data_IF_374421005928
#
_entry.id   IF_374421005928
#
_cell.length_a   1.000
_cell.length_b   1.000
_cell.length_c   1.000
_cell.angle_alpha   90.00
_cell.angle_beta   90.00
_cell.angle_gamma   90.00
#
_symmetry.space_group_name_H-M   'P 1'
#
loop_
_entity.id
_entity.type
_entity.pdbx_description
1 polymer ?
#
# COMPACT_ATOMS: atom_id res chain seq x y z
N UNK A 1 29.40 -12.29 1.75
CA UNK A 1 28.02 -12.74 0.19
C UNK A 1 27.14 -11.75 0.39
N UNK A 2 27.33 -11.18 -0.55
CA UNK A 2 25.87 -10.27 -0.29
C UNK A 2 24.44 -10.85 -0.83
N UNK A 3 23.68 -10.37 0.26
CA UNK A 3 22.03 -11.22 0.31
C UNK A 3 21.30 -10.02 -0.31
N UNK A 4 20.45 -10.39 -1.32
CA UNK A 4 18.64 -9.68 -2.28
C UNK A 4 17.67 -10.78 -2.01
N UNK A 5 16.66 -10.12 -2.30
CA UNK A 5 15.55 -10.88 -2.21
C UNK A 5 14.53 -9.55 -2.26
N UNK A 6 13.36 -10.02 -2.74
CA UNK A 6 11.91 -9.40 -3.04
C UNK A 6 11.11 -10.01 -1.84
N UNK A 7 10.30 -8.99 -0.86
CA UNK A 7 10.16 -9.68 0.24
C UNK A 7 8.73 -8.77 0.03
N UNK A 8 7.29 -9.79 -0.61
CA UNK A 8 6.70 -9.12 -1.18
C UNK A 8 5.28 -9.71 0.11
N UNK A 9 4.62 -8.35 0.21
CA UNK A 9 3.41 -8.34 1.35
C UNK A 9 2.21 -8.45 0.87
N UNK A 10 1.28 -9.22 0.87
CA UNK A 10 0.47 -9.52 0.11
C UNK A 10 -0.76 -9.52 1.45
N UNK A 11 -2.34 -10.08 0.85
CA UNK A 11 -3.06 -10.49 2.12
C UNK A 11 -4.72 -9.33 1.93
N UNK A 12 -5.43 -9.35 2.91
CA UNK A 12 -6.76 -8.57 2.42
C UNK A 12 -7.10 -7.42 3.08
N UNK A 13 -7.57 -6.75 2.32
CA UNK A 13 -7.92 -5.33 2.66
C UNK A 13 -7.84 -4.97 4.38
N UNK A 14 -7.25 -3.95 5.15
CA UNK A 14 -7.15 -3.77 6.01
C UNK A 14 -6.89 -4.19 6.78
N UNK A 15 -5.86 -5.57 6.68
CA UNK A 15 -5.13 -6.08 7.82
C UNK A 15 -4.05 -5.63 8.06
N UNK A 16 -3.26 -4.26 7.66
CA UNK A 16 -2.62 -3.39 8.19
C UNK A 16 -0.82 -3.64 7.17
N UNK A 17 -0.98 -4.10 6.02
CA UNK A 17 0.19 -4.11 5.08
C UNK A 17 0.87 -3.24 5.21
N UNK A 18 0.29 -1.49 4.45
CA UNK A 18 1.21 -0.59 4.49
C UNK A 18 1.87 -0.32 5.73
N UNK A 19 0.92 -0.49 6.99
CA UNK A 19 1.77 -0.43 8.45
C UNK A 19 2.62 -0.98 8.42
N UNK A 20 2.85 -1.91 7.90
CA UNK A 20 3.91 -2.82 8.38
C UNK A 20 4.92 -2.53 7.93
N UNK A 21 4.26 -2.24 6.05
CA UNK A 21 5.36 -2.04 5.16
C UNK A 21 6.17 -0.55 5.38
N UNK A 22 5.52 -0.05 5.89
CA UNK A 22 6.71 1.46 6.34
C UNK A 22 7.16 1.34 7.48
N UNK A 23 7.39 0.04 8.59
CA UNK A 23 7.67 0.13 10.07
C UNK A 23 9.05 -0.54 9.13
N UNK A 24 8.88 -2.06 8.14
CA UNK A 24 9.85 -2.54 7.66
C UNK A 24 10.98 -1.87 6.64
N UNK A 25 10.22 -1.12 6.28
CA UNK A 25 11.69 0.30 5.82
C UNK A 25 12.01 1.20 6.68
N UNK A 26 11.21 1.49 7.51
CA UNK A 26 11.80 2.60 8.36
C UNK A 26 11.44 4.08 7.93
N UNK A 27 10.42 4.33 6.34
CA UNK A 27 9.93 5.63 5.93
C UNK A 27 8.65 5.27 5.41
N UNK A 28 7.97 6.09 5.56
CA UNK A 28 6.70 5.95 4.80
C UNK A 28 6.43 6.25 3.59
N UNK A 29 6.99 5.26 3.26
CA UNK A 29 6.31 5.34 1.53
C UNK A 29 5.15 4.70 1.00
N UNK A 30 4.22 4.53 1.69
CA UNK A 30 2.64 3.80 1.89
C UNK A 30 1.98 4.73 2.68
N UNK A 31 0.94 5.11 1.56
CA UNK A 31 -0.37 5.53 2.52
C UNK A 31 -0.92 4.43 3.69
N UNK A 32 -1.43 4.63 4.67
CA UNK A 32 -2.48 3.85 5.55
C UNK A 32 -3.36 4.90 6.12
N UNK A 33 -4.25 3.67 5.87
CA UNK A 33 -6.11 4.71 6.34
C UNK A 33 -6.76 2.95 7.34
N UNK A 34 -7.82 3.36 7.47
CA UNK A 34 -8.70 2.40 8.18
C UNK A 34 -9.65 1.72 6.75
N UNK A 35 -9.98 2.21 5.86
CA UNK A 35 -10.68 2.34 4.61
C UNK A 35 -10.34 1.20 3.79
N UNK A 36 -10.64 0.68 3.11
CA UNK A 36 -10.85 -0.59 1.92
C UNK A 36 -10.27 0.43 0.59
N UNK A 37 -9.11 -0.53 -0.40
CA UNK A 37 -8.55 0.07 -1.66
C UNK A 37 -7.93 1.62 -1.09
N UNK A 38 -7.57 1.18 -0.24
CA UNK A 38 -6.30 2.56 0.41
C UNK A 38 -4.85 2.76 -0.19
N UNK A 39 -4.29 1.38 -0.69
CA UNK A 39 -3.46 1.03 -1.78
C UNK A 39 -4.15 0.45 -2.83
N UNK A 40 -4.00 0.84 -4.09
CA UNK A 40 -4.00 0.78 -5.19
C UNK A 40 -3.36 0.01 -6.69
N UNK A 41 -1.95 0.71 -6.18
CA UNK A 41 -1.00 -0.08 -6.67
C UNK A 41 -0.07 -0.42 -6.15
N UNK A 42 0.75 -1.88 -6.75
CA UNK A 42 2.19 -2.30 -5.94
C UNK A 42 3.07 -0.94 -5.81
N UNK A 43 3.86 -0.99 -4.98
CA UNK A 43 4.43 -0.39 -4.26
C UNK A 43 6.00 -0.92 -3.96
N UNK A 44 7.02 -0.85 -4.20
CA UNK A 44 7.86 -0.73 -3.74
C UNK A 44 8.93 0.23 -2.53
N UNK A 45 9.74 -0.93 -1.40
CA UNK A 45 10.05 0.26 -0.88
C UNK A 45 11.65 -0.86 -0.49
N UNK A 46 12.75 -0.22 -0.82
CA UNK A 46 14.03 -0.45 -0.92
C UNK A 46 15.08 -0.29 0.47
N UNK A 47 15.50 -1.44 1.21
CA UNK A 47 16.70 -1.18 2.61
C UNK A 47 17.71 -1.82 2.24
N UNK A 48 18.42 -0.74 2.54
CA UNK A 48 19.92 -1.14 1.88
C UNK A 48 20.92 -1.12 3.00
N UNK A 49 21.91 -2.01 3.65
CA UNK A 49 22.80 -2.14 3.91
C UNK A 49 24.05 -2.06 3.19
N UNK A 50 25.11 -2.55 3.88
CA UNK A 50 26.43 -3.03 2.94
C UNK A 50 26.42 -4.33 2.20
N UNK A 51 25.87 -5.25 3.26
CA UNK A 51 26.32 -6.45 2.59
C UNK A 51 24.72 -7.30 2.05
N UNK A 52 23.48 -6.32 2.13
CA UNK A 52 22.46 -7.09 2.16
C UNK A 52 21.44 -5.45 1.13
N UNK A 53 20.44 -5.97 0.65
CA UNK A 53 19.16 -5.56 0.05
C UNK A 53 17.96 -6.00 0.28
N UNK A 54 16.77 -5.21 0.80
CA UNK A 54 15.38 -5.86 1.09
C UNK A 54 14.48 -5.23 -0.06
N UNK A 55 13.96 -5.86 -1.00
CA UNK A 55 12.81 -5.08 -1.97
C UNK A 55 11.13 -5.54 -1.17
N UNK A 56 11.01 -4.43 -0.53
CA UNK A 56 9.71 -4.80 -0.37
C UNK A 56 8.80 -4.30 -1.22
N UNK A 57 7.48 -5.43 -1.05
CA UNK A 57 6.28 -4.66 -2.12
C UNK A 57 4.74 -4.86 -1.22
N UNK A 58 4.14 -3.26 -1.17
CA UNK A 58 3.49 -3.23 -0.52
C UNK A 58 1.62 -3.47 -1.64
N UNK A 59 1.32 -4.09 -1.34
CA UNK A 59 0.32 -4.88 -2.53
C UNK A 59 -1.52 -4.32 -2.36
N UNK A 60 -1.96 -3.87 -3.22
CA UNK A 60 -3.63 -3.66 -3.09
C UNK A 60 -4.22 -4.51 -2.13
N UNK A 61 -5.49 -4.73 -1.33
CA UNK A 61 -6.20 -5.78 -0.75
C UNK A 61 -6.36 -6.75 -1.67
N UNK A 62 -6.34 -7.89 -0.95
CA UNK A 62 -6.88 -9.22 -2.26
C UNK A 62 -8.53 -9.05 -1.98
N UNK A 63 -9.30 -8.84 -2.97
CA UNK A 63 -10.94 -8.81 -2.93
C UNK A 63 -11.17 -9.10 -4.41
N UNK A 64 -12.49 -9.70 -4.67
CA UNK A 64 -12.88 -10.11 -5.77
C UNK A 64 -13.64 -8.98 -6.10
N UNK A 65 -13.50 -8.80 -7.94
CA UNK A 65 -13.12 -7.64 -8.19
C UNK A 65 -14.72 -7.42 -9.08
N UNK A 66 -15.53 -6.17 -8.95
CA UNK A 66 -16.99 -5.94 -9.38
C UNK A 66 -16.84 -4.85 -10.54
N UNK A 67 -15.09 -4.41 -10.82
CA UNK A 67 -15.56 -2.81 -11.88
C UNK A 67 -13.78 -3.24 -12.32
N UNK A 68 -13.64 -2.97 -13.40
CA UNK A 68 -11.85 -2.89 -14.18
C UNK A 68 -10.46 -2.56 -13.03
N UNK A 69 -10.71 -1.07 -12.38
CA UNK A 69 -9.74 -0.81 -11.89
C UNK A 69 -9.54 -2.05 -10.54
N UNK A 70 -10.27 -2.87 -9.51
CA UNK A 70 -10.35 -3.53 -9.07
C UNK A 70 -9.63 -4.74 -9.33
N UNK A 71 -9.94 -5.07 -10.86
CA UNK A 71 -9.01 -6.06 -11.41
C UNK A 71 -7.81 -6.27 -11.86
N UNK A 72 -7.29 -4.79 -11.80
CA UNK A 72 -5.76 -4.74 -12.10
C UNK A 72 -5.50 -4.21 -10.88
N UNK A 73 -6.10 -3.74 -9.41
CA UNK A 73 -5.81 -4.64 -8.03
C UNK A 73 -5.20 -5.83 -7.54
N UNK A 74 -6.47 -6.34 -7.95
CA UNK A 74 -5.95 -7.69 -7.96
C UNK A 74 -4.81 -8.47 -8.41
N UNK A 75 -4.62 -8.26 -9.81
CA UNK A 75 -3.37 -8.47 -10.74
C UNK A 75 -2.28 -8.08 -10.18
N UNK A 76 -2.02 -6.96 -9.91
CA UNK A 76 -0.95 -6.71 -8.79
C UNK A 76 -0.89 -7.35 -7.99
N UNK A 77 -1.65 -7.75 -6.94
CA UNK A 77 -1.16 -9.28 -5.89
C UNK A 77 -1.37 -9.96 -6.45
N UNK A 78 -1.43 -10.62 -7.73
CA UNK A 78 -1.15 -11.66 -8.21
C UNK A 78 0.46 -11.99 -8.64
N UNK A 79 0.96 -10.57 -9.28
CA UNK A 79 2.12 -10.42 -9.82
C UNK A 79 2.90 -10.49 -8.67
N UNK A 80 2.91 -10.16 -7.69
CA UNK A 80 3.81 -10.47 -6.22
C UNK A 80 3.66 -11.61 -6.01
N UNK A 81 2.86 -12.54 -6.53
CA UNK A 81 3.12 -13.87 -5.64
C UNK A 81 3.79 -14.12 -7.14
N UNK A 82 4.16 -13.96 -7.93
CA UNK A 82 5.22 -14.49 -9.37
C UNK A 82 6.61 -14.11 -9.00
N UNK A 83 6.87 -13.07 -8.55
CA UNK A 83 8.39 -12.67 -8.38
C UNK A 83 9.24 -12.45 -6.73
N UNK A 84 8.24 -13.05 -5.95
CA UNK A 84 8.51 -13.36 -4.61
C UNK A 84 9.76 -14.56 -4.40
N UNK A 85 10.80 -13.86 -3.60
CA UNK A 85 11.70 -14.49 -2.89
C UNK A 85 11.57 -15.01 -1.62
N UNK A 86 10.54 -14.40 -0.92
CA UNK A 86 9.96 -14.66 0.68
C UNK A 86 8.48 -14.06 0.38
N UNK A 87 7.40 -14.55 0.87
CA UNK A 87 6.47 -13.85 0.75
C UNK A 87 5.83 -14.12 2.44
N UNK A 88 5.17 -12.77 2.71
CA UNK A 88 4.37 -12.38 3.65
C UNK A 88 2.74 -12.41 3.49
N UNK A 89 2.77 -13.15 3.74
CA UNK A 89 0.88 -13.43 4.04
C UNK A 89 0.20 -12.71 5.15
N UNK A 90 -0.29 -11.23 5.10
CA UNK A 90 -0.69 -10.90 6.47
C UNK A 90 -2.09 -10.87 6.58
N UNK A 91 -2.82 -11.60 7.94
CA UNK A 91 -3.91 -11.23 8.35
C UNK A 91 -3.99 -10.95 9.84
N UNK A 92 -4.93 -10.45 10.25
CA UNK A 92 -5.27 -9.56 11.25
C UNK A 92 -6.50 -10.76 12.35
N UNK A 93 -6.62 -10.57 14.03
CA UNK A 93 -6.84 -10.73 14.94
C UNK A 93 -8.74 -10.99 14.55
N UNK A 94 -9.23 -10.36 13.78
CA UNK A 94 -10.35 -10.40 13.45
C UNK A 94 -10.88 -10.95 12.02
N UNK A 95 -10.08 -11.27 11.35
CA UNK A 95 -10.45 -11.42 9.92
C UNK A 95 -10.51 -13.24 9.60
N UNK A 96 -11.56 -13.60 9.02
CA UNK A 96 -12.15 -14.56 8.80
C UNK A 96 -10.75 -15.45 7.54
N UNK A 97 -10.19 -16.72 7.95
CA UNK A 97 -9.21 -16.94 6.92
C UNK A 97 -10.08 -17.44 5.71
N UNK A 98 -11.44 -17.64 5.57
CA UNK A 98 -12.05 -18.59 4.68
C UNK A 98 -12.64 -17.24 3.38
N UNK A 99 -12.13 -15.76 3.82
CA UNK A 99 -12.73 -15.00 3.33
C UNK A 99 -12.29 -14.82 1.65
N UNK A 100 -11.24 -15.15 1.16
CA UNK A 100 -10.33 -15.17 0.04
C UNK A 100 -10.05 -16.55 -0.56
N UNK A 101 -10.22 -17.92 -0.39
CA UNK A 101 -10.12 -19.38 -0.28
C UNK A 101 -9.23 -19.67 -1.82
N UNK A 102 -9.61 -18.83 -2.56
CA UNK A 102 -8.69 -19.11 -3.79
C UNK A 102 -7.58 -18.33 -4.20
N UNK A 103 -7.37 -17.15 -3.46
CA UNK A 103 -5.98 -16.60 -3.09
C UNK A 103 -5.13 -17.50 -2.02
N UNK A 104 -5.74 -18.10 -1.16
CA UNK A 104 -4.88 -19.18 -0.12
C UNK A 104 -4.49 -20.28 -0.94
N UNK A 105 -5.28 -20.54 -1.77
CA UNK A 105 -4.63 -22.01 -2.10
C UNK A 105 -3.47 -21.48 -3.13
N UNK A 106 -3.41 -20.36 -3.67
CA UNK A 106 -2.00 -19.90 -4.20
C UNK A 106 -0.86 -19.85 -3.71
N UNK A 107 -1.37 -19.29 -2.28
CA UNK A 107 0.01 -19.45 -1.25
C UNK A 107 0.06 -20.45 -0.61
N UNK A 108 -0.84 -21.21 -1.12
CA UNK A 108 -0.38 -23.09 -0.17
C UNK A 108 0.49 -23.46 -1.09
N UNK A 109 0.33 -23.28 -2.61
CA UNK A 109 0.82 -24.31 -3.17
C UNK A 109 2.48 -23.79 -3.63
N UNK A 110 2.77 -22.89 -3.04
CA UNK A 110 4.09 -22.01 -3.25
C UNK A 110 5.50 -22.36 -2.36
N UNK A 111 6.37 -22.49 -3.34
CA UNK A 111 7.57 -23.50 -3.00
C UNK A 111 8.23 -21.90 -1.82
N UNK A 112 8.13 -21.25 -2.29
CA UNK A 112 9.30 -20.46 -1.67
C UNK A 112 8.56 -20.31 0.01
N UNK A 113 9.64 -19.46 1.09
CA UNK A 113 9.40 -19.30 2.25
C UNK A 113 8.13 -18.36 2.25
N UNK A 114 7.66 -18.87 3.21
CA UNK A 114 6.10 -17.81 3.47
C UNK A 114 5.75 -17.72 4.76
N UNK A 115 5.81 -16.42 5.34
CA UNK A 115 5.53 -16.06 6.37
C UNK A 115 4.40 -15.40 6.36
N UNK A 116 3.61 -16.01 7.20
CA UNK A 116 2.02 -15.78 7.81
C UNK A 116 2.16 -14.84 8.95
N UNK A 117 1.95 -13.38 9.02
CA UNK A 117 1.66 -12.55 9.90
C UNK A 117 0.44 -12.31 10.32
N UNK A 118 0.14 -12.74 11.86
CA UNK A 118 -0.88 -12.68 12.02
C UNK A 118 -1.07 -11.06 12.86
N UNK A 119 -1.08 -9.86 12.48
CA UNK A 119 -0.75 -8.41 12.62
C UNK A 119 -2.38 -8.19 13.67
N UNK A 120 -1.95 -7.04 14.53
CA UNK A 120 -3.30 -6.24 15.22
C UNK A 120 -3.54 -7.20 16.70
N UNK A 121 -2.47 -8.00 17.34
CA UNK A 121 -2.66 -8.79 18.54
C UNK A 121 -2.69 -7.73 19.60
N UNK A 122 -2.74 -6.25 19.37
CA UNK A 122 -2.90 -5.55 20.68
C UNK A 122 -4.42 -5.14 20.41
N UNK A 123 -5.08 -5.65 19.81
CA UNK A 123 -6.50 -5.63 19.59
C UNK A 123 -7.75 -6.95 19.82
N UNK A 124 -6.68 -7.79 20.85
CA UNK A 124 -6.87 -8.98 21.37
C UNK A 124 -6.31 -9.71 22.43
N UNK A 125 -6.38 -10.69 22.68
CA UNK A 125 -6.15 -11.58 23.97
C UNK A 125 -5.27 -12.53 23.53
N UNK A 126 -4.24 -13.23 24.46
CA UNK A 126 -3.39 -14.40 24.21
C UNK A 126 -4.12 -15.68 23.93
N UNK A 127 -5.07 -15.67 24.82
CA UNK A 127 -6.13 -16.62 24.19
C UNK A 127 -6.28 -17.27 22.98
N UNK A 128 -6.72 -16.00 22.41
CA UNK A 128 -7.32 -15.72 20.98
C UNK A 128 -6.36 -15.61 19.93
N UNK A 129 -5.57 -15.83 20.13
CA UNK A 129 -4.07 -15.18 19.05
C UNK A 129 -3.50 -16.79 19.08
N UNK A 130 -3.28 -17.49 20.34
CA UNK A 130 -2.92 -19.28 20.59
C UNK A 130 -4.13 -19.87 19.48
N UNK A 131 -5.23 -20.04 20.08
CA UNK A 131 -6.37 -20.57 18.63
C UNK A 131 -6.41 -19.66 17.37
N UNK A 132 -5.97 -18.77 16.92
CA UNK A 132 -5.70 -18.35 15.39
C UNK A 132 -4.29 -18.73 15.05
N UNK A 133 -3.04 -18.84 15.87
CA UNK A 133 -2.31 -19.94 14.89
C UNK A 133 -2.19 -21.14 14.67
N UNK A 134 -2.71 -21.58 15.66
CA UNK A 134 -3.60 -23.30 15.35
C UNK A 134 -4.18 -23.22 14.34
N UNK A 135 -5.06 -22.60 14.15
CA UNK A 135 -6.12 -22.25 12.55
C UNK A 135 -5.27 -22.11 11.52
N UNK A 136 -4.14 -21.32 11.64
CA UNK A 136 -3.55 -21.27 10.29
C UNK A 136 -2.91 -22.02 10.11
N UNK A 137 -2.21 -23.05 11.24
CA UNK A 137 -1.39 -23.77 10.76
C UNK A 137 -1.92 -24.97 10.02
N UNK A 138 -3.21 -25.41 10.54
CA UNK A 138 -3.92 -26.24 9.56
C UNK A 138 -4.42 -25.51 8.31
N UNK A 139 -4.13 -24.38 8.22
CA UNK A 139 -4.25 -24.25 6.68
C UNK A 139 -3.40 -23.48 5.69
N UNK A 140 -2.54 -23.36 6.82
CA UNK A 140 -1.19 -22.81 5.88
C UNK A 140 0.19 -23.95 6.47
N UNK A 141 0.21 -25.31 6.63
CA UNK A 141 1.23 -25.86 6.99
C UNK A 141 2.48 -25.58 7.36
N UNK A 142 2.93 -25.15 6.06
CA UNK A 142 3.98 -25.10 5.63
C UNK A 142 4.57 -23.56 5.91
N UNK A 143 4.06 -22.66 6.43
CA UNK A 143 4.10 -21.46 6.82
C UNK A 143 4.32 -21.34 8.38
N UNK A 144 5.27 -20.25 8.05
CA UNK A 144 6.20 -19.87 9.55
C UNK A 144 5.02 -18.32 10.26
N UNK A 145 4.23 -18.63 11.45
CA UNK A 145 3.70 -18.15 11.92
C UNK A 145 4.05 -17.20 13.10
N UNK A 146 4.30 -15.67 12.60
CA UNK A 146 4.57 -14.80 13.25
C UNK A 146 3.37 -13.61 14.17
N UNK A 147 2.70 -13.71 14.99
CA UNK A 147 1.80 -12.91 15.75
C UNK A 147 2.65 -11.67 15.75
N UNK A 148 2.24 -10.32 15.15
CA UNK A 148 2.51 -9.00 15.40
C UNK A 148 1.76 -8.23 15.75
N UNK A 149 2.35 -6.89 16.53
CA UNK A 149 1.38 -5.19 16.34
C UNK A 149 2.50 -4.57 15.38
N UNK A 150 1.81 -4.31 14.30
CA UNK A 150 2.91 -3.50 13.57
C UNK A 150 2.61 -1.75 13.92
N UNK A 151 1.55 -1.56 14.13
CA UNK A 151 1.18 -0.58 14.89
C UNK A 151 1.88 0.42 16.17
N UNK A 152 2.41 -0.85 17.17
CA UNK A 152 2.89 -0.81 18.62
C UNK A 152 4.64 -1.48 18.72
N UNK A 153 5.07 -1.52 17.27
CA UNK A 153 6.51 -1.78 16.13
C UNK A 153 6.63 -3.14 17.25
N UNK A 154 5.76 -4.24 18.01
CA UNK A 154 5.49 -5.30 18.44
C UNK A 154 6.12 -6.60 17.49
N UNK A 155 6.94 -7.43 17.63
CA UNK A 155 7.50 -8.40 16.76
C UNK A 155 7.74 -8.11 15.44
N UNK A 156 8.19 -6.94 14.94
CA UNK A 156 8.72 -6.44 13.69
C UNK A 156 10.04 -6.70 13.85
N UNK A 157 10.70 -6.35 14.46
CA UNK A 157 12.40 -6.66 14.71
C UNK A 157 12.64 -8.20 14.58
N UNK A 158 11.83 -8.55 15.11
CA UNK A 158 11.44 -10.45 15.02
C UNK A 158 11.52 -10.85 13.88
N UNK A 159 10.26 -10.07 12.95
CA UNK A 159 10.01 -10.48 11.41
C UNK A 159 11.10 -10.23 10.52
N UNK A 160 12.01 -8.67 10.68
CA UNK A 160 13.09 -8.43 9.66
C UNK A 160 14.28 -9.49 10.08
N UNK A 161 14.48 -9.81 11.28
CA UNK A 161 15.68 -11.01 11.66
C UNK A 161 15.47 -11.60 10.76
N UNK A 162 13.98 -12.31 10.85
CA UNK A 162 13.71 -13.75 10.32
C UNK A 162 13.93 -13.79 8.37
N UNK A 163 13.15 -12.81 8.08
CA UNK A 163 13.46 -12.01 6.63
C UNK A 163 14.71 -12.06 6.21
N UNK A 164 16.21 -11.29 7.14
CA UNK A 164 17.56 -11.63 6.83
C UNK A 164 18.09 -12.89 6.91
N UNK A 165 17.37 -13.46 7.33
CA UNK A 165 17.72 -15.10 7.39
C UNK A 165 17.85 -15.73 6.24
N UNK A 166 16.53 -15.88 5.98
CA UNK A 166 15.84 -16.24 4.47
C UNK A 166 16.34 -15.62 3.50
N UNK A 167 16.78 -14.50 3.04
CA UNK A 167 17.33 -13.81 1.67
C UNK A 167 18.61 -15.00 0.93
N UNK A 168 17.89 -14.65 -0.09
CA UNK A 168 19.12 -15.89 -1.18
C UNK A 168 20.68 -14.78 -1.35
N UNK A 169 21.50 -15.40 -1.28
CA UNK A 169 22.63 -15.10 -2.03
C UNK A 169 22.31 -14.13 -3.30
N UNK A 170 22.54 -12.92 -3.39
CA UNK A 170 22.36 -12.44 -4.91
C UNK A 170 22.63 -10.85 -4.74
N UNK A 171 23.19 -10.31 -5.88
CA UNK A 171 23.92 -9.16 -5.82
C UNK A 171 22.73 -7.98 -5.59
N UNK A 172 22.97 -6.74 -5.43
CA UNK A 172 21.64 -5.97 -5.18
C UNK A 172 21.11 -5.39 -6.77
N UNK A 173 19.49 -5.43 -6.52
CA UNK A 173 18.64 -5.32 -7.76
C UNK A 173 18.49 -3.85 -7.92
N UNK A 174 18.63 -2.86 -7.49
CA UNK A 174 18.61 -1.42 -7.34
C UNK A 174 19.96 -0.87 -6.63
N UNK A 175 20.00 0.34 -7.26
CA UNK A 175 20.83 1.16 -6.72
C UNK A 175 20.80 1.65 -4.93
N UNK A 176 22.04 1.41 -4.15
CA UNK A 176 22.40 1.22 -3.16
C UNK A 176 21.51 2.78 -2.27
N UNK A 177 21.42 3.48 -3.21
CA UNK A 177 20.60 5.33 -3.01
C UNK A 177 19.16 5.29 -2.70
N UNK A 178 18.73 4.29 -3.92
CA UNK A 178 17.16 4.09 -4.13
C UNK A 178 16.36 3.81 -3.21
N UNK A 179 15.20 4.59 -2.78
CA UNK A 179 14.57 3.96 -1.73
C UNK A 179 13.20 3.43 -2.16
N UNK A 180 13.10 4.04 -3.48
CA UNK A 180 11.46 3.51 -4.03
C UNK A 180 11.45 3.14 -5.36
N UNK A 181 10.67 2.47 -6.11
CA UNK A 181 10.25 2.69 -7.18
C UNK A 181 9.70 3.76 -7.58
N UNK A 182 8.97 4.29 -6.93
CA UNK A 182 8.23 5.58 -7.76
C UNK A 182 8.62 7.15 -7.45
N UNK A 183 8.40 7.55 -8.60
CA UNK A 183 8.60 9.14 -8.59
C UNK A 183 7.81 9.86 -7.58
N UNK A 184 8.34 11.25 -7.49
CA UNK A 184 8.14 12.05 -6.41
C UNK A 184 6.39 12.37 -6.54
N UNK A 185 6.02 12.85 -7.95
CA UNK A 185 5.03 12.72 -8.28
C UNK A 185 3.55 12.00 -8.01
N UNK A 186 3.88 10.45 -7.58
CA UNK A 186 3.04 9.52 -7.39
C UNK A 186 2.76 9.87 -5.63
N UNK A 187 3.93 10.29 -4.90
CA UNK A 187 3.59 10.07 -3.27
C UNK A 187 2.78 11.48 -3.19
N UNK A 188 3.00 12.24 -4.43
CA UNK A 188 2.13 13.59 -4.07
C UNK A 188 0.35 13.42 -4.00
N UNK A 189 0.32 12.52 -5.21
CA UNK A 189 -1.32 11.47 -5.59
C UNK A 189 -1.48 11.01 -4.22
N UNK A 190 -0.60 10.39 -4.00
CA UNK A 190 -1.11 9.93 -2.86
C UNK A 190 -1.32 10.09 -1.66
N UNK A 191 -0.57 11.10 -0.85
CA UNK A 191 -0.56 11.80 -0.07
C UNK A 191 -2.10 12.52 -0.09
N UNK A 192 -2.71 13.56 -1.54
CA UNK A 192 -3.88 14.17 -1.38
C UNK A 192 -5.04 12.63 -1.13
N UNK A 193 -4.63 11.54 -1.95
CA UNK A 193 -5.76 10.71 -1.67
C UNK A 193 -5.82 10.39 -0.49
N UNK A 194 -5.06 9.83 0.26
CA UNK A 194 -4.94 9.84 1.75
C UNK A 194 -6.32 11.09 2.44
N UNK A 195 -5.73 11.98 1.92
CA UNK A 195 -6.65 13.22 2.88
C UNK A 195 -8.12 12.85 2.28
N UNK A 196 -8.29 12.68 1.12
CA UNK A 196 -9.30 12.49 0.18
C UNK A 196 -10.27 11.00 1.82
N UNK A 197 -9.33 10.27 1.34
CA UNK A 197 -9.90 8.64 2.39
C UNK A 197 -10.02 9.18 3.66
N UNK A 198 -9.45 10.48 4.41
CA UNK A 198 -9.74 10.83 5.78
C UNK A 198 -11.12 11.71 6.02
N UNK A 199 -11.13 11.79 5.07
CA UNK A 199 -12.13 13.37 4.78
C UNK A 199 -13.60 13.29 4.68
N UNK A 200 -13.41 12.20 3.92
CA UNK A 200 -14.85 11.75 2.92
C UNK A 200 -15.76 10.56 3.20
N UNK A 201 -16.80 10.32 3.06
CA UNK A 201 -17.42 9.04 3.41
C UNK A 201 -18.26 8.65 2.27
N UNK A 202 -19.32 7.32 2.47
CA UNK A 202 -19.72 7.13 1.32
C UNK A 202 -18.71 6.40 0.24
N UNK A 203 -19.66 6.41 -1.00
CA UNK A 203 -18.60 6.32 -2.16
C UNK A 203 -17.33 6.93 -2.21
N UNK A 204 -17.17 8.46 -1.92
CA UNK A 204 -16.58 9.23 -3.11
C UNK A 204 -15.12 8.86 -2.18
N UNK A 205 -14.52 8.30 -1.53
CA UNK A 205 -13.42 8.05 -1.35
C UNK A 205 -12.84 6.83 -2.40
N UNK A 206 -13.80 6.22 -2.47
CA UNK A 206 -13.50 4.95 -3.88
C UNK A 206 -13.35 4.93 -5.66
N UNK A 207 -14.38 6.57 -5.60
CA UNK A 207 -14.46 7.20 -6.98
C UNK A 207 -13.88 8.19 -7.39
N UNK A 208 -12.49 8.05 -6.71
CA UNK A 208 -11.52 9.03 -7.18
C UNK A 208 -10.14 8.74 -7.16
N UNK A 209 -9.43 9.30 -8.48
CA UNK A 209 -8.44 9.47 -8.77
C UNK A 209 -7.25 10.83 -8.59
N UNK A 210 -6.24 10.69 -8.82
CA UNK A 210 -5.21 12.09 -8.24
C UNK A 210 -4.19 11.87 -9.56
N UNK A 211 -4.22 12.80 -9.76
CA UNK A 211 -3.16 13.31 -10.98
C UNK A 211 -2.10 14.44 -10.69
N UNK A 212 -1.04 14.19 -10.62
CA UNK A 212 -0.42 15.42 -10.37
C UNK A 212 0.30 15.77 -12.31
N UNK A 213 -0.45 17.23 -12.77
CA UNK A 213 -0.26 17.41 -13.64
C UNK A 213 1.32 18.40 -14.04
N UNK A 214 1.49 19.06 -12.63
CA UNK A 214 3.03 20.19 -12.79
C UNK A 214 3.62 19.71 -11.31
N UNK A 215 4.64 19.39 -11.65
CA UNK A 215 5.61 19.04 -10.13
C UNK A 215 6.89 20.18 -10.39
N UNK A 216 6.84 21.68 -10.06
CA UNK A 216 8.24 21.71 -10.41
C UNK A 216 8.56 22.25 -9.23
N UNK A 217 10.51 21.58 -9.10
CA UNK A 217 10.74 22.18 -7.70
C UNK A 217 12.00 23.17 -7.64
N UNK A 218 12.43 24.17 -7.15
CA UNK A 218 13.54 24.73 -6.92
C UNK A 218 13.69 24.93 -5.53
N UNK A 219 15.06 25.66 -5.58
CA UNK A 219 16.16 25.40 -4.46
C UNK A 219 15.27 25.52 -2.54
N UNK A 220 14.44 26.74 -2.77
CA UNK A 220 13.53 26.86 -1.53
C UNK A 220 12.03 26.53 -1.46
N UNK A 221 11.32 25.86 -2.76
CA UNK A 221 10.06 26.18 -2.78
C UNK A 221 9.90 24.63 -3.67
N UNK A 222 8.50 24.37 -3.74
CA UNK A 222 7.90 22.85 -5.13
C UNK A 222 6.29 23.63 -5.02
N UNK A 223 6.59 24.12 -6.24
CA UNK A 223 5.21 24.06 -6.96
C UNK A 223 4.39 23.02 -7.63
N UNK A 224 3.43 22.43 -6.91
CA UNK A 224 2.43 21.45 -7.43
C UNK A 224 1.02 21.87 -8.29
N UNK A 225 0.55 21.50 -9.42
CA UNK A 225 -0.46 21.18 -9.51
C UNK A 225 -0.84 19.69 -9.99
N UNK A 226 -2.72 19.52 -9.42
CA UNK A 226 -3.02 18.39 -9.12
C UNK A 226 -4.62 18.17 -9.30
N UNK A 227 -4.79 17.24 -10.27
CA UNK A 227 -6.50 17.03 -10.38
C UNK A 227 -6.79 15.99 -9.94
N UNK A 228 -8.32 15.98 -9.43
CA UNK A 228 -8.69 15.06 -8.51
C UNK A 228 -9.87 14.44 -9.51
N UNK A 229 -10.21 13.49 -9.78
CA UNK A 229 -10.76 13.07 -10.99
C UNK A 229 -11.97 12.37 -9.83
N UNK A 230 -13.28 12.18 -10.69
CA UNK A 230 -14.42 12.01 -10.04
C UNK A 230 -15.30 11.14 -11.47
N UNK A 231 -16.16 10.66 -11.01
CA UNK A 231 -17.12 10.21 -12.15
C UNK A 231 -18.23 10.65 -12.53
N UNK A 232 -18.57 11.53 -11.27
CA UNK A 232 -20.43 12.11 -11.40
C UNK A 232 -19.76 13.63 -11.20
N UNK A 233 -20.57 14.57 -11.40
CA UNK A 233 -21.12 16.02 -11.14
C UNK A 233 -21.33 16.29 -9.37
N UNK A 234 -22.26 15.38 -9.10
CA UNK A 234 -22.44 15.14 -8.04
C UNK A 234 -21.57 15.26 -6.80
N UNK A 235 -20.77 13.97 -7.42
CA UNK A 235 -19.12 13.64 -7.01
C UNK A 235 -18.17 15.09 -6.64
N UNK A 236 -18.00 15.83 -7.68
CA UNK A 236 -17.69 17.18 -7.99
C UNK A 236 -17.95 18.00 -6.80
N UNK A 237 -19.08 18.20 -6.81
CA UNK A 237 -19.72 19.15 -6.09
C UNK A 237 -20.05 18.56 -4.21
N UNK A 238 -19.56 17.79 -3.79
CA UNK A 238 -18.81 16.96 -2.53
C UNK A 238 -18.03 17.13 -2.28
N UNK A 239 -16.74 17.25 -3.38
CA UNK A 239 -15.45 17.20 -2.91
C UNK A 239 -14.90 18.74 -2.73
N UNK A 240 -15.36 19.47 -3.96
CA UNK A 240 -15.70 21.19 -3.24
C UNK A 240 -16.30 21.57 -2.38
N UNK A 241 -17.73 21.08 -2.08
CA UNK A 241 -18.21 21.45 -0.98
C UNK A 241 -18.53 22.70 -0.69
N UNK A 242 -19.21 23.47 0.23
CA UNK A 242 -19.54 24.56 0.30
C UNK A 242 -18.85 25.92 0.43
N UNK A 243 -18.77 26.59 -0.87
CA UNK A 243 -17.97 28.18 -1.14
C UNK A 243 -16.51 27.08 -1.45
N UNK A 244 -16.38 25.98 -1.54
CA UNK A 244 -15.14 25.40 -2.25
C UNK A 244 -14.28 24.93 -0.15
N UNK A 245 -14.68 25.10 0.72
CA UNK A 245 -14.42 24.91 2.00
C UNK A 245 -13.81 23.66 2.47
N UNK A 246 -14.85 22.32 1.89
CA UNK A 246 -14.30 21.11 1.69
C UNK A 246 -12.61 20.52 0.89
N UNK A 247 -12.74 21.06 0.06
CA UNK A 247 -11.66 20.94 -0.98
C UNK A 247 -10.42 22.08 -0.14
N UNK A 248 -10.81 23.05 0.15
CA UNK A 248 -9.65 24.06 0.44
C UNK A 248 -8.84 23.17 2.25
N UNK A 249 -9.86 22.34 2.99
CA UNK A 249 -8.84 22.05 3.65
C UNK A 249 -8.28 20.45 3.48
N UNK A 250 -8.65 19.72 2.89
CA UNK A 250 -8.09 18.10 1.45
C UNK A 250 -6.76 19.16 1.79
N UNK A 251 -6.90 20.22 0.64
CA UNK A 251 -5.67 20.81 0.04
C UNK A 251 -4.89 21.26 1.36
N UNK A 252 -4.92 22.07 2.24
CA UNK A 252 -4.46 22.61 3.40
C UNK A 252 -3.54 20.97 3.82
N UNK A 253 -4.16 20.07 4.49
CA UNK A 253 -3.75 19.32 5.24
C UNK A 253 -2.46 18.71 4.35
N UNK A 254 -3.08 18.20 3.26
CA UNK A 254 -2.04 17.61 1.98
C UNK A 254 -1.18 18.16 1.91
N UNK A 255 -1.00 20.12 1.76
CA UNK A 255 0.27 20.58 1.45
C UNK A 255 0.63 20.66 3.26
N UNK A 256 0.61 20.33 4.06
CA UNK A 256 0.98 20.09 5.43
C UNK A 256 1.66 18.86 5.87
N UNK A 257 1.04 17.98 5.04
CA UNK A 257 1.93 16.47 4.84
C UNK A 257 3.34 16.80 4.06
N UNK A 258 2.85 17.52 2.97
CA UNK A 258 4.06 17.36 1.56
C UNK A 258 5.36 18.32 2.09
N UNK A 259 4.80 19.51 2.62
CA UNK A 259 5.90 19.98 3.73
C UNK A 259 7.14 19.06 4.04
N UNK A 260 6.35 18.62 5.00
CA UNK A 260 6.69 17.27 6.26
C UNK A 260 7.96 16.03 4.40
N UNK A 261 7.38 15.34 3.70
CA UNK A 261 7.53 14.62 3.41
C UNK A 261 8.77 15.59 2.51
N UNK A 262 8.91 16.68 1.72
CA UNK A 262 9.84 16.97 0.66
C UNK A 262 11.04 18.18 2.09
N UNK A 263 10.79 18.51 3.28
CA UNK A 263 11.38 19.16 3.81
C UNK A 263 11.68 20.47 3.15
N UNK A 264 10.56 20.68 2.72
CA UNK A 264 10.63 22.06 1.80
C UNK A 264 9.10 23.12 1.94
N UNK A 265 9.60 23.77 1.26
CA UNK A 265 7.67 25.01 1.69
C UNK A 265 6.73 24.43 0.06
N UNK A 266 6.07 24.19 0.02
CA UNK A 266 4.87 23.19 -0.78
C UNK A 266 3.84 24.71 -1.57
N UNK A 267 3.59 25.07 -2.59
CA UNK A 267 2.73 25.62 -2.91
C UNK A 267 1.57 24.81 -3.80
N UNK A 268 0.78 24.31 -3.38
CA UNK A 268 -0.15 23.22 -3.94
C UNK A 268 -1.96 23.69 -4.23
N UNK A 269 -1.65 23.68 -6.01
CA UNK A 269 -3.37 23.91 -6.43
C UNK A 269 -4.08 22.61 -6.76
N UNK A 270 -5.13 22.49 -6.52
CA UNK A 270 -5.96 21.29 -6.89
C UNK A 270 -7.31 21.64 -7.48
N UNK A 271 -7.31 21.39 -8.85
CA UNK A 271 -8.51 21.00 -9.51
C UNK A 271 -9.74 19.88 -8.80
N UNK A 272 -10.80 19.64 -9.57
CA UNK A 272 -12.36 18.96 -9.21
C UNK A 272 -12.41 18.86 -11.02
N UNK A 273 -12.17 17.46 -11.09
CA UNK A 273 -12.15 17.20 -13.00
C UNK A 273 -13.61 16.13 -13.06
N UNK A 274 -14.93 16.32 -13.41
CA UNK A 274 -15.13 14.85 -14.16
C UNK A 274 -14.82 14.29 -15.13
N UNK A 275 -14.68 12.57 -14.93
CA UNK A 275 -13.94 11.86 -15.97
C UNK A 275 -15.33 10.67 -15.59
N UNK A 276 -15.73 10.52 -16.58
CA UNK A 276 -17.32 9.54 -16.73
C UNK A 276 -16.05 8.04 -16.63
N UNK A 277 -17.17 7.09 -15.62
CA UNK A 277 -16.72 5.57 -16.04
C UNK A 277 -15.14 5.31 -16.04
N UNK A 278 -14.44 6.50 -15.31
CA UNK A 278 -12.95 5.99 -15.34
C UNK A 278 -12.54 5.06 -14.95
N UNK A 279 -12.96 4.20 -13.81
CA UNK A 279 -12.56 2.97 -12.96
C UNK A 279 -12.63 1.79 -14.03
N UNK A 280 -13.93 2.18 -15.19
CA UNK A 280 -13.76 0.81 -15.79
C UNK A 280 -13.39 1.11 -17.50
N UNK A 281 -12.64 2.27 -17.78
CA UNK A 281 -12.02 2.58 -18.80
C UNK A 281 -10.62 2.70 -18.90
N UNK A 282 -10.37 0.92 -19.70
CA UNK A 282 -8.59 0.95 -19.65
C UNK A 282 -7.64 2.12 -20.40
N UNK A 283 -7.79 2.55 -20.86
CA UNK A 283 -7.12 3.80 -21.61
C UNK A 283 -7.04 5.13 -20.27
N UNK A 284 -8.36 5.08 -19.57
CA UNK A 284 -8.14 6.08 -18.31
C UNK A 284 -6.90 5.41 -17.32
N UNK A 285 -7.48 4.21 -17.25
CA UNK A 285 -6.09 3.48 -15.82
C UNK A 285 -5.22 3.44 -16.13
N UNK A 286 -4.50 2.92 -17.33
CA UNK A 286 -3.20 2.94 -18.25
C UNK A 286 -2.65 4.44 -17.55
N UNK A 287 -3.54 5.63 -18.36
CA UNK A 287 -3.19 6.88 -18.28
C UNK A 287 -3.28 7.74 -16.52
N UNK A 288 -3.81 6.71 -15.45
CA UNK A 288 -2.98 6.90 -14.04
C UNK A 288 -2.14 5.98 -13.68
N UNK A 289 -1.75 4.94 -14.36
CA UNK A 289 -0.87 4.00 -14.07
C UNK A 289 -1.23 2.66 -13.26
N UNK A 290 -2.44 2.67 -14.16
CA UNK A 290 -2.73 0.95 -13.59
C UNK A 290 -2.19 0.17 -14.57
N UNK A 291 -1.41 -0.12 -14.25
CA UNK A 291 -0.45 -1.49 -15.78
C UNK A 291 -0.12 -2.34 -15.04
N UNK A 292 -0.31 -3.63 -14.41
CA UNK A 292 0.01 -4.68 -14.12
C UNK A 292 0.33 -5.25 -15.10
N UNK A 293 2.04 -5.73 -14.72
CA UNK A 293 2.51 -6.60 -15.86
C UNK A 293 1.88 -8.02 -15.69
#
# INVERSE_FOLDING_TARGET
MHKAGFVNIVGNPNVGKSTLMNQLVGERISIATFKAQTTRHRIMGIVNTDDMQIVFSDTPGVLKPNYKMQEYMLAFSESALADADILLYVTDVVEDPEKNADFLEKVRTMTIPVILVINKIDASNQKTVGQLVEKWHALLPNAEILPISAANKFGVDMLLKRIQELLPDSPPYFDKDQLTDKPAKFFVSEIIREKILLYYDKEIPYSVEVRVEQFKESAKQIHINAVIYVERESQKGIIIGHQGMALKKVSTEARKTLEKFFDKKVYLETFVKVDKDWRSSQKELSSFGYNPE
#
